data_IF_877471198149
#
_entry.id   IF_877471198149
#
_cell.length_a   1.000
_cell.length_b   1.000
_cell.length_c   1.000
_cell.angle_alpha   90.00
_cell.angle_beta   90.00
_cell.angle_gamma   90.00
#
_symmetry.space_group_name_H-M   'P 1'
#
loop_
_entity.id
_entity.type
_entity.pdbx_description
1 polymer ?
#
# COMPACT_ATOMS: atom_id res chain seq x y z
N UNK A 1 -7.68 9.20 -8.20
CA UNK A 1 -7.00 10.22 -7.36
C UNK A 1 -5.31 9.78 -7.12
N UNK A 2 -5.13 10.94 -7.67
CA UNK A 2 -3.13 10.65 -7.98
C UNK A 2 -2.79 11.19 -6.61
N UNK A 3 -1.77 11.48 -6.38
CA UNK A 3 -1.02 11.62 -5.11
C UNK A 3 -0.75 13.09 -4.89
N UNK A 4 -1.36 14.15 -5.43
CA UNK A 4 -1.61 15.45 -5.03
C UNK A 4 -2.81 15.59 -4.93
N UNK A 5 -3.89 15.03 -5.42
CA UNK A 5 -5.18 15.03 -5.48
C UNK A 5 -5.45 13.96 -3.68
N UNK A 6 -4.68 13.05 -3.23
CA UNK A 6 -4.62 12.21 -2.09
C UNK A 6 -4.34 13.29 -0.93
N UNK A 7 -3.36 13.97 -0.87
CA UNK A 7 -2.88 15.21 -0.34
C UNK A 7 -3.86 16.12 0.05
N UNK A 8 -4.32 16.63 -1.27
CA UNK A 8 -5.35 17.67 -1.00
C UNK A 8 -6.12 17.01 0.15
N UNK A 9 -6.54 16.13 -0.18
CA UNK A 9 -8.03 15.30 0.21
C UNK A 9 -7.80 15.20 1.80
N UNK A 10 -6.75 14.68 2.19
CA UNK A 10 -6.20 14.56 3.54
C UNK A 10 -5.62 15.93 4.05
N UNK A 11 -5.42 16.88 3.73
CA UNK A 11 -5.37 18.19 4.02
C UNK A 11 -6.63 19.00 4.17
N UNK A 12 -7.75 18.84 3.88
CA UNK A 12 -8.99 19.23 3.58
C UNK A 12 -9.85 18.49 4.89
N UNK A 13 -9.37 17.34 5.82
CA UNK A 13 -10.09 17.03 6.40
C UNK A 13 -10.26 16.97 7.48
N UNK A 14 -11.50 17.42 7.97
CA UNK A 14 -11.67 18.14 9.16
C UNK A 14 -11.36 17.95 10.28
N UNK A 15 -10.06 16.38 10.67
CA UNK A 15 -9.56 15.85 11.75
C UNK A 15 -8.19 17.04 11.80
N UNK A 16 -7.50 17.07 10.38
CA UNK A 16 -6.59 18.09 10.17
C UNK A 16 -6.73 19.25 10.13
N UNK A 17 -8.16 19.82 10.02
CA UNK A 17 -8.13 21.09 10.09
C UNK A 17 -7.82 21.81 11.63
N UNK A 18 -7.81 20.64 12.47
CA UNK A 18 -7.99 20.95 14.06
C UNK A 18 -6.64 21.16 14.36
N UNK A 19 -5.65 20.67 13.99
CA UNK A 19 -3.95 20.80 14.35
C UNK A 19 -3.18 21.74 13.07
N UNK A 20 -3.75 22.57 12.12
CA UNK A 20 -3.62 23.81 11.45
C UNK A 20 -2.38 23.55 11.02
N UNK A 21 -2.79 22.48 10.20
CA UNK A 21 -0.75 21.88 9.38
C UNK A 21 -1.08 22.63 8.21
N UNK A 22 -0.06 23.08 7.61
CA UNK A 22 0.12 23.79 6.50
C UNK A 22 0.19 22.49 5.43
N UNK A 23 -0.44 23.00 4.18
CA UNK A 23 0.04 21.81 3.05
C UNK A 23 1.53 21.09 2.87
N UNK A 24 2.80 22.01 3.09
CA UNK A 24 3.74 21.58 3.36
C UNK A 24 3.73 20.71 4.23
N UNK A 25 3.44 20.37 5.16
CA UNK A 25 3.62 19.59 6.56
C UNK A 25 2.45 18.21 6.24
N UNK A 26 1.52 18.47 5.39
CA UNK A 26 0.70 17.24 5.42
C UNK A 26 1.27 16.55 4.66
N UNK A 27 2.18 17.03 3.35
CA UNK A 27 3.00 16.60 2.33
C UNK A 27 3.83 15.56 3.05
N UNK A 28 5.15 16.24 3.73
CA UNK A 28 5.75 15.62 4.69
C UNK A 28 5.43 14.56 5.32
N UNK A 29 4.46 14.21 6.44
CA UNK A 29 3.64 13.31 6.95
C UNK A 29 3.50 12.35 6.08
N UNK A 30 2.47 12.55 4.95
CA UNK A 30 2.30 11.68 3.92
C UNK A 30 3.26 10.66 3.07
N UNK A 31 4.27 11.87 3.42
CA UNK A 31 5.41 10.78 2.25
C UNK A 31 6.55 9.96 3.70
N UNK A 32 6.22 10.77 4.28
CA UNK A 32 7.04 9.98 5.46
C UNK A 32 6.29 8.72 6.03
N UNK A 33 5.03 8.79 5.69
CA UNK A 33 4.23 6.99 5.84
C UNK A 33 4.28 6.26 5.02
N UNK A 34 4.88 6.88 3.88
CA UNK A 34 4.85 5.73 2.80
C UNK A 34 6.58 5.64 2.90
N UNK A 35 7.42 6.11 3.41
CA UNK A 35 8.67 5.70 3.27
C UNK A 35 8.79 5.04 4.67
N UNK A 36 7.97 5.25 5.20
CA UNK A 36 8.35 4.33 6.58
C UNK A 36 7.48 3.03 6.20
N UNK A 37 6.76 2.84 5.27
CA UNK A 37 6.36 1.68 5.10
C UNK A 37 6.92 1.00 4.14
N UNK A 38 7.77 1.35 3.27
CA UNK A 38 8.43 1.28 2.45
C UNK A 38 10.18 0.55 2.76
N UNK A 39 9.98 1.02 3.91
CA UNK A 39 11.42 0.86 4.82
C UNK A 39 11.22 -0.32 5.29
N UNK A 40 9.99 -0.68 6.10
CA UNK A 40 9.39 -1.79 6.93
C UNK A 40 9.61 -3.65 5.93
N UNK A 41 9.04 -2.88 4.77
CA UNK A 41 8.83 -3.83 3.79
C UNK A 41 10.18 -4.67 2.86
N UNK A 42 10.95 -3.49 2.86
CA UNK A 42 12.30 -4.01 2.42
C UNK A 42 12.97 -4.74 3.45
N UNK A 43 12.77 -4.79 4.80
CA UNK A 43 13.34 -5.37 5.91
C UNK A 43 12.14 -6.78 6.03
N UNK A 44 11.50 -6.78 5.36
CA UNK A 44 10.85 -8.33 5.47
C UNK A 44 9.67 -8.37 6.29
N UNK A 45 9.48 -6.50 7.15
CA UNK A 45 8.81 -6.81 8.29
C UNK A 45 6.95 -6.77 7.45
N UNK A 46 6.17 -6.64 8.24
CA UNK A 46 4.85 -6.66 8.24
C UNK A 46 4.46 -4.68 8.38
N UNK A 47 3.55 -4.51 8.05
CA UNK A 47 2.56 -3.61 8.77
C UNK A 47 1.41 -3.62 8.86
N UNK A 48 1.07 -3.45 10.23
CA UNK A 48 -0.31 -4.19 10.13
C UNK A 48 -1.12 -2.65 11.02
N UNK A 49 -1.88 -2.29 10.14
CA UNK A 49 -2.85 -1.50 10.22
C UNK A 49 -4.48 -1.73 10.86
N UNK A 50 -4.12 -1.61 12.07
CA UNK A 50 -5.68 -2.15 12.80
C UNK A 50 -7.15 -1.55 12.26
N UNK A 51 -7.84 -1.90 11.44
CA UNK A 51 -9.10 -1.21 10.92
C UNK A 51 -8.75 -0.61 9.34
N UNK A 52 -7.86 -1.10 8.93
CA UNK A 52 -7.42 -0.74 7.78
C UNK A 52 -6.59 -1.79 6.54
N UNK A 53 -5.47 -2.68 7.05
CA UNK A 53 -5.13 -3.56 6.56
C UNK A 53 -4.07 -3.92 6.78
N UNK A 54 -3.10 -4.74 5.86
CA UNK A 54 -2.06 -5.09 6.28
C UNK A 54 -0.92 -4.98 4.95
N UNK A 55 0.34 -4.19 5.12
CA UNK A 55 1.41 -4.12 4.02
C UNK A 55 2.21 -5.75 4.44
N UNK A 56 2.12 -6.62 2.89
CA UNK A 56 3.42 -7.36 3.81
C UNK A 56 4.25 -7.83 2.29
N UNK A 57 5.01 -8.71 2.54
CA UNK A 57 6.15 -9.01 1.43
C UNK A 57 5.67 -10.48 1.29
N UNK A 58 5.41 -10.57 -0.32
CA UNK A 58 5.25 -11.97 -0.71
C UNK A 58 6.52 -12.86 -1.52
N UNK A 59 7.08 -13.63 -0.77
CA UNK A 59 8.63 -13.98 -1.49
C UNK A 59 7.84 -15.29 -2.72
N UNK A 60 8.77 -15.29 -3.63
CA UNK A 60 8.34 -15.46 -4.84
C UNK A 60 9.87 -16.19 -5.16
N UNK A 61 9.58 -17.74 -4.72
CA UNK A 61 10.79 -18.71 -5.03
C UNK A 61 11.21 -18.78 -6.35
N UNK A 62 12.52 -18.55 -6.62
CA UNK A 62 13.03 -18.94 -7.83
C UNK A 62 12.58 -20.14 -8.66
N UNK A 63 12.68 -20.13 -10.11
CA UNK A 63 11.77 -21.44 -10.37
C UNK A 63 12.16 -21.15 -11.68
N UNK A 64 11.34 -21.77 -13.02
CA UNK A 64 11.38 -21.70 -14.26
C UNK A 64 10.46 -21.91 -14.54
N UNK A 65 10.06 -20.76 -15.93
CA UNK A 65 8.92 -20.04 -16.46
C UNK A 65 8.77 -20.47 -18.10
N UNK A 66 8.08 -20.47 -18.78
CA UNK A 66 8.14 -20.61 -20.11
C UNK A 66 7.54 -19.12 -21.05
N UNK A 67 8.74 -19.23 -21.79
CA UNK A 67 8.38 -17.37 -22.66
C UNK A 67 7.06 -18.26 -23.43
N UNK A 68 5.92 -16.92 -23.74
CA UNK A 68 4.98 -17.23 -24.18
C UNK A 68 4.88 -16.93 -25.23
N UNK A 69 5.82 -16.40 -26.07
CA UNK A 69 6.14 -15.92 -27.90
C UNK A 69 7.01 -17.27 -27.88
N UNK A 70 8.02 -17.97 -27.68
CA UNK A 70 8.76 -18.90 -28.32
C UNK A 70 8.54 -20.25 -27.99
N UNK A 71 7.94 -20.18 -26.57
CA UNK A 71 7.63 -21.50 -26.06
C UNK A 71 9.14 -22.28 -25.12
N UNK A 72 10.16 -21.03 -24.54
CA UNK A 72 11.03 -21.69 -24.29
C UNK A 72 11.33 -21.65 -22.76
N UNK A 73 12.13 -22.68 -22.10
CA UNK A 73 11.98 -22.71 -20.73
C UNK A 73 13.28 -21.34 -20.20
N UNK A 74 12.64 -20.78 -19.47
CA UNK A 74 13.45 -19.21 -18.61
C UNK A 74 13.19 -18.95 -17.13
N UNK A 75 14.84 -19.11 -17.10
CA UNK A 75 15.10 -18.90 -15.37
C UNK A 75 14.24 -17.67 -14.94
N UNK A 76 13.35 -17.93 -13.62
CA UNK A 76 12.59 -16.76 -12.97
C UNK A 76 13.57 -16.53 -11.57
N UNK A 77 13.97 -15.70 -11.29
CA UNK A 77 14.76 -15.21 -10.20
C UNK A 77 13.76 -15.03 -8.82
N UNK A 78 14.43 -15.36 -7.88
CA UNK A 78 13.62 -15.33 -6.60
C UNK A 78 13.63 -13.60 -6.48
N UNK A 79 11.94 -13.51 -5.92
CA UNK A 79 11.66 -11.74 -6.02
C UNK A 79 10.97 -11.47 -4.62
N UNK A 80 11.27 -10.55 -4.37
CA UNK A 80 10.29 -10.13 -2.95
C UNK A 80 9.10 -9.09 -3.67
N UNK A 81 7.62 -9.35 -3.58
CA UNK A 81 6.60 -8.42 -4.08
C UNK A 81 5.94 -7.51 -2.63
N UNK A 82 5.70 -6.26 -2.91
CA UNK A 82 5.03 -6.27 -1.12
C UNK A 82 3.58 -6.22 -2.38
N UNK A 83 2.48 -6.60 -1.28
CA UNK A 83 1.11 -6.55 -1.38
C UNK A 83 0.49 -6.32 0.23
N UNK A 84 -0.78 -5.51 -0.38
CA UNK A 84 -1.52 -5.07 0.44
C UNK A 84 -3.18 -5.99 0.54
N UNK A 85 -3.21 -6.24 1.67
CA UNK A 85 -4.61 -7.28 2.05
C UNK A 85 -5.49 -6.12 2.69
N UNK A 86 -6.69 -5.97 2.68
CA UNK A 86 -7.40 -5.34 2.93
C UNK A 86 -8.75 -5.80 4.38
N UNK A 87 -8.05 -5.06 5.32
CA UNK A 87 -8.78 -5.23 6.75
C UNK A 87 -10.19 -5.48 6.13
N UNK A 88 -10.57 -6.40 7.41
CA UNK A 88 -12.02 -6.46 7.56
C UNK A 88 -12.96 -5.13 7.24
N UNK A 89 -12.79 -4.39 8.01
CA UNK A 89 -13.54 -2.94 7.96
C UNK A 89 -13.49 -2.78 6.77
N UNK A 90 -12.16 -2.53 6.40
CA UNK A 90 -12.28 -1.69 4.82
C UNK A 90 -13.14 -1.90 3.74
N UNK A 91 -12.76 -3.33 3.68
CA UNK A 91 -13.92 -4.38 3.15
C UNK A 91 -15.48 -3.93 3.27
N UNK A 92 -15.57 -3.97 4.29
CA UNK A 92 -17.09 -3.84 4.40
C UNK A 92 -17.02 -2.12 4.28
N UNK A 93 -16.69 -1.42 4.27
CA UNK A 93 -16.46 -0.15 4.33
C UNK A 93 -17.27 0.28 2.22
N UNK A 94 -16.17 -0.45 2.09
CA UNK A 94 -16.19 -0.66 0.74
C UNK A 94 -17.58 -0.95 -0.23
N UNK A 95 -17.59 -2.03 0.45
CA UNK A 95 -19.12 -2.94 -0.04
C UNK A 95 -20.00 -2.44 0.44
N UNK A 96 -20.44 -1.17 0.94
CA UNK A 96 -21.63 -0.87 1.82
C UNK A 96 -22.24 -1.78 2.74
N UNK A 97 -22.76 -1.29 3.28
CA UNK A 97 -23.40 -2.08 4.20
C UNK A 97 -24.79 -2.07 3.76
N UNK A 98 -25.10 -2.60 3.07
CA UNK A 98 -25.53 -2.45 2.86
C UNK A 98 -25.86 -2.01 1.91
N UNK A 99 -26.08 -1.87 1.78
CA UNK A 99 -26.20 -1.28 1.05
C UNK A 99 -26.57 -1.47 0.58
N UNK A 100 -26.97 -1.06 0.52
CA UNK A 100 -27.83 -1.20 0.03
C UNK A 100 -27.88 -1.23 -0.47
#
# INVERSE_FOLDING_TARGET
MNKNEFVAAVADNKALAKLDMSKTAVTTVIETIFETIESALKKGDEVRLVGFGNFYVSQRAAGTGRNPQTGEAIKIKASKQPKFRAGKQLKESVNGPKKK
#
